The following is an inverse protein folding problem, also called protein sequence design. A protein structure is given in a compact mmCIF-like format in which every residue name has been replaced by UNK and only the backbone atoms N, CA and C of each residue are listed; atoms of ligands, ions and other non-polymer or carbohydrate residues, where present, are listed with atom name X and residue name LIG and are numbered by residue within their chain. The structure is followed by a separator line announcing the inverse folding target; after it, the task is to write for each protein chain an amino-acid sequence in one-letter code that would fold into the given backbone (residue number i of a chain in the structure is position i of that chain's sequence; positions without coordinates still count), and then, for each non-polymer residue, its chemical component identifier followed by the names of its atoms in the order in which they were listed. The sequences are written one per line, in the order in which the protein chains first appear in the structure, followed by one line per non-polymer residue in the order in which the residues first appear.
data_IF_777308536019
#
_entry.id   IF_777308536019
#
_cell.length_a   1.000
_cell.length_b   1.000
_cell.length_c   1.000
_cell.angle_alpha   90.00
_cell.angle_beta   90.00
_cell.angle_gamma   90.00
#
_symmetry.space_group_name_H-M   'P 1'
#
loop_
_entity.id
_entity.type
_entity.pdbx_description
1 polymer ?
#
# COMPACT_ATOMS: atom_id res chain seq x y z
N UNK A 1 -8.58 3.31 3.46
CA UNK A 1 -8.10 1.87 3.96
C UNK A 1 -7.79 0.76 3.12
N UNK A 2 -6.91 0.28 2.84
CA UNK A 2 -6.49 -0.46 1.30
C UNK A 2 -6.74 -1.91 2.03
N UNK A 3 -6.83 -2.59 0.49
CA UNK A 3 -7.85 -3.88 0.57
C UNK A 3 -6.72 -4.83 0.51
N UNK A 4 -6.46 -5.61 1.81
CA UNK A 4 -5.57 -6.58 1.93
C UNK A 4 -5.44 -7.86 1.25
N UNK A 5 -4.50 -7.92 0.30
CA UNK A 5 -3.83 -8.83 -0.52
C UNK A 5 -2.57 -9.00 -0.66
N UNK A 6 -2.15 -10.14 -1.17
CA UNK A 6 -0.53 -10.64 -1.25
C UNK A 6 0.01 -9.58 -2.20
N UNK A 7 -0.02 -9.66 -3.45
CA UNK A 7 0.38 -8.67 -4.14
C UNK A 7 0.79 -6.89 -3.37
N UNK A 8 0.10 -6.69 -2.67
CA UNK A 8 -0.14 -4.86 -2.33
C UNK A 8 1.25 -4.98 -1.04
N UNK A 9 1.03 -6.62 -0.18
CA UNK A 9 2.05 -6.84 0.78
C UNK A 9 3.25 -6.97 0.53
N UNK A 10 3.26 -7.85 -0.87
CA UNK A 10 4.79 -8.03 -1.22
C UNK A 10 5.26 -6.76 -2.08
N UNK A 11 4.56 -6.07 -2.31
CA UNK A 11 5.27 -4.78 -2.97
C UNK A 11 5.44 -3.72 -2.08
N UNK A 12 4.58 -3.75 -1.26
CA UNK A 12 5.32 -2.77 0.27
C UNK A 12 6.39 -3.36 0.63
N UNK A 13 6.91 -4.64 0.99
CA UNK A 13 7.64 -5.20 1.20
C UNK A 13 9.08 -5.28 0.59
N UNK A 14 8.98 -5.20 -0.71
CA UNK A 14 9.84 -5.48 -1.91
C UNK A 14 10.56 -3.60 -2.38
N UNK A 15 9.49 -2.37 -2.22
CA UNK A 15 10.21 -1.51 -1.94
C UNK A 15 11.07 -1.22 -1.01
N UNK A 16 10.74 -1.56 0.19
CA UNK A 16 11.52 -1.36 1.31
C UNK A 16 12.86 -1.63 0.87
N UNK A 17 12.84 -3.19 0.91
CA UNK A 17 13.88 -3.94 0.74
C UNK A 17 14.96 -2.83 -0.63
N UNK A 18 14.65 -2.76 -1.71
CA UNK A 18 14.85 -2.02 -2.57
C UNK A 18 15.72 -0.27 -1.63
N UNK A 19 14.43 -0.24 -1.30
CA UNK A 19 15.07 1.84 -0.60
C UNK A 19 16.48 1.17 0.59
N UNK A 20 16.13 -0.01 1.36
CA UNK A 20 16.94 -0.51 2.38
C UNK A 20 18.61 -0.77 1.40
N UNK A 21 18.37 -1.06 0.46
CA UNK A 21 19.84 -1.72 -0.62
C UNK A 21 20.03 -0.31 -1.14
N UNK A 22 19.41 0.96 -1.07
CA UNK A 22 20.77 1.98 -1.77
C UNK A 22 19.73 2.53 -2.91
N UNK A 23 18.20 2.52 -3.05
CA UNK A 23 17.28 2.83 -4.14
C UNK A 23 17.17 4.50 -3.95
N UNK A 24 17.31 5.23 -4.99
CA UNK A 24 17.21 6.82 -5.33
C UNK A 24 15.92 6.86 -4.19
N UNK A 25 16.07 7.93 -3.29
CA UNK A 25 14.96 8.46 -2.62
C UNK A 25 15.21 9.79 -2.53
N UNK A 26 14.15 10.94 -2.35
CA UNK A 26 13.98 12.00 -2.31
C UNK A 26 12.51 12.30 -2.49
N UNK A 27 12.08 12.70 -1.62
CA UNK A 27 10.48 13.29 -1.00
C UNK A 27 9.78 13.85 -2.08
N UNK A 28 10.69 14.96 -2.93
CA UNK A 28 10.09 15.96 -3.60
C UNK A 28 10.63 15.77 -5.24
N UNK A 29 10.51 14.63 -5.53
CA UNK A 29 11.20 14.03 -6.83
C UNK A 29 9.85 12.70 -7.30
N UNK A 30 8.72 12.69 -8.06
CA UNK A 30 8.18 12.30 -7.98
C UNK A 30 8.05 10.37 -8.00
N UNK A 31 9.21 10.74 -8.82
CA UNK A 31 9.47 9.11 -9.49
C UNK A 31 10.83 8.63 -8.38
N UNK A 32 10.87 9.03 -7.44
CA UNK A 32 11.56 8.83 -6.05
C UNK A 32 11.59 9.13 -4.60
N UNK A 33 10.06 9.21 -4.62
CA UNK A 33 9.34 9.89 -2.94
C UNK A 33 8.67 8.09 -2.84
N UNK A 34 7.85 8.23 -1.85
CA UNK A 34 7.32 7.49 -1.31
C UNK A 34 6.59 6.15 -2.45
N UNK A 35 5.19 7.47 -2.88
CA UNK A 35 4.62 6.69 -4.06
C UNK A 35 5.68 6.08 -5.15
N UNK A 36 6.46 7.23 -5.81
CA UNK A 36 7.33 6.81 -6.64
C UNK A 36 8.19 5.49 -6.64
N UNK A 37 8.73 5.40 -5.23
CA UNK A 37 9.42 4.13 -5.08
C UNK A 37 8.22 3.09 -5.45
N UNK A 38 6.73 2.88 -5.03
CA UNK A 38 6.25 1.90 -4.91
C UNK A 38 5.77 1.43 -6.29
N UNK A 39 5.51 2.69 -7.57
CA UNK A 39 5.15 2.63 -8.39
C UNK A 39 6.22 1.68 -9.43
N UNK A 40 7.52 2.62 -8.89
CA UNK A 40 8.29 1.37 -9.63
C UNK A 40 8.57 0.12 -9.47
N UNK A 41 8.24 -0.31 -7.79
CA UNK A 41 7.66 -2.33 -7.89
C UNK A 41 6.46 -2.55 -8.68
N UNK A 42 5.39 -1.41 -8.51
CA UNK A 42 4.47 -1.98 -8.90
C UNK A 42 4.08 -2.38 -10.74
N UNK A 43 5.07 -1.24 -11.46
CA UNK A 43 4.90 -0.81 -13.07
C UNK A 43 6.54 -1.53 -13.48
N UNK A 44 7.51 -1.58 -12.92
CA UNK A 44 8.82 -1.92 -13.41
C UNK A 44 9.19 -0.36 -14.41
N UNK A 45 8.16 0.40 -14.16
CA UNK A 45 8.82 1.72 -14.68
C UNK A 45 10.41 2.67 -14.02
N UNK A 46 11.08 2.93 -14.39
CA UNK A 46 11.73 3.96 -14.10
C UNK A 46 11.27 5.11 -13.26
N UNK A 47 12.13 5.63 -11.88
CA UNK A 47 12.36 6.85 -11.44
C UNK A 47 11.67 8.21 -12.78
N UNK A 48 12.78 8.08 -13.73
CA UNK A 48 12.57 9.34 -14.71
C UNK A 48 11.12 9.01 -15.59
N UNK A 49 10.96 7.56 -15.62
CA UNK A 49 9.60 7.50 -16.55
C UNK A 49 8.59 7.90 -15.79
N UNK A 50 8.30 7.30 -14.60
CA UNK A 50 7.31 7.95 -13.32
C UNK A 50 7.45 9.60 -13.26
N UNK A 51 8.30 10.27 -12.98
CA UNK A 51 8.59 11.21 -12.82
C UNK A 51 7.77 12.24 -14.03
N UNK A 52 8.35 11.63 -15.72
CA UNK A 52 7.49 12.31 -16.85
C UNK A 52 5.92 12.07 -17.06
N UNK A 53 5.62 11.25 -16.42
CA UNK A 53 4.07 10.78 -16.55
C UNK A 53 3.65 11.50 -15.32
N UNK A 54 3.93 11.95 -13.68
CA UNK A 54 3.47 12.74 -13.00
C UNK A 54 2.96 14.08 -13.65
N UNK A 55 4.21 14.96 -14.22
CA UNK A 55 4.47 15.99 -14.87
C UNK A 55 3.47 16.35 -16.08
N UNK A 56 3.11 15.54 -16.10
CA UNK A 56 1.37 15.22 -17.03
C UNK A 56 -0.10 16.50 -16.61
N UNK A 57 0.06 16.13 -14.94
CA UNK A 57 -0.75 17.10 -14.14
C UNK A 57 0.02 17.63 -12.98
N UNK A 58 -0.52 18.45 -12.40
CA UNK A 58 -0.15 19.35 -11.41
C UNK A 58 -0.09 18.84 -9.63
N UNK A 59 0.55 19.19 -9.16
CA UNK A 59 0.35 18.28 -7.31
C UNK A 59 1.31 17.07 -7.20
N UNK A 60 1.13 17.04 -6.19
CA UNK A 60 1.68 15.40 -5.65
C UNK A 60 0.61 14.44 -5.78
N UNK A 61 1.40 13.60 -5.50
CA UNK A 61 0.41 12.10 -5.72
C UNK A 61 -0.99 12.01 -4.87
N UNK A 62 -0.83 13.14 -3.61
CA UNK A 62 -1.95 12.91 -2.96
C UNK A 62 -3.18 13.55 -4.01
N UNK A 63 -2.64 14.65 -4.73
CA UNK A 63 -3.73 16.04 -5.32
C UNK A 63 -3.77 15.43 -6.48
N UNK A 64 -3.17 14.44 -7.11
CA UNK A 64 -3.33 13.68 -8.33
C UNK A 64 -4.52 12.70 -8.12
N UNK A 65 -4.55 12.09 -6.87
CA UNK A 65 -5.09 10.74 -6.91
C UNK A 65 -6.81 11.42 -6.19
N UNK A 66 -6.69 12.36 -5.60
CA UNK A 66 -8.09 13.23 -5.32
C UNK A 66 -8.79 13.52 -6.35
N UNK A 67 -7.90 14.06 -7.97
CA UNK A 67 -8.87 14.17 -8.87
C UNK A 67 -8.68 13.40 -9.88
N UNK A 68 -8.12 12.06 -9.26
CA UNK A 68 -7.93 11.06 -10.33
C UNK A 68 -9.79 10.66 -11.18
N UNK A 69 -10.08 10.49 -12.12
CA UNK A 69 -11.00 9.88 -13.29
C UNK A 69 -10.87 8.56 -13.81
N UNK A 70 -11.58 7.63 -13.50
CA UNK A 70 -10.83 6.28 -14.40
C UNK A 70 -11.03 5.98 -15.72
N UNK A 71 -12.22 7.13 -16.79
CA UNK A 71 -12.24 7.33 -17.60
C UNK A 71 -11.03 8.22 -18.47
N UNK A 72 -10.41 8.84 -17.45
CA UNK A 72 -9.27 9.23 -18.37
C UNK A 72 -7.80 8.55 -18.33
N UNK A 73 -7.46 8.71 -19.36
CA UNK A 73 -6.02 8.61 -20.50
C UNK A 73 -4.63 9.46 -20.02
N UNK A 74 -4.92 10.77 -19.01
CA UNK A 74 -3.78 11.16 -18.30
C UNK A 74 -2.75 10.20 -17.82
N UNK A 75 -1.09 10.40 -18.27
CA UNK A 75 -0.39 9.14 -17.93
C UNK A 75 -0.10 9.52 -16.33
N UNK A 76 -0.51 10.37 -15.43
CA UNK A 76 -0.27 10.68 -13.97
C UNK A 76 -1.36 9.54 -13.56
N UNK A 77 -2.74 9.80 -13.61
CA UNK A 77 -4.06 8.98 -13.90
C UNK A 77 -3.76 7.79 -14.08
N UNK A 78 -3.16 6.91 -15.56
CA UNK A 78 -2.95 5.79 -15.37
C UNK A 78 -2.08 5.65 -14.37
N UNK A 79 -0.88 5.95 -13.20
CA UNK A 79 -0.27 5.63 -12.07
C UNK A 79 -1.05 5.41 -11.37
N UNK A 80 -2.09 6.35 -11.12
CA UNK A 80 -3.23 5.96 -9.84
C UNK A 80 -3.90 4.65 -9.98
N UNK A 81 -4.41 4.59 -11.10
CA UNK A 81 -5.00 3.48 -11.49
C UNK A 81 -4.00 1.98 -11.07
N UNK A 82 -2.50 2.44 -11.41
CA UNK A 82 -1.86 1.14 -11.21
C UNK A 82 -1.76 0.71 -9.39
N UNK A 83 -1.74 2.11 -8.22
CA UNK A 83 -1.80 1.55 -7.21
C UNK A 83 -3.31 1.46 -7.01
N UNK A 84 -4.21 1.88 -7.71
CA UNK A 84 -5.60 1.12 -7.15
C UNK A 84 -5.73 -0.33 -7.14
N UNK A 85 -4.86 -0.41 -8.76
CA UNK A 85 -5.40 -2.07 -8.92
C UNK A 85 -4.43 -3.12 -8.19
N UNK A 86 -3.69 -2.47 -7.30
CA UNK A 86 -3.16 -3.29 -5.95
C UNK A 86 -3.77 -3.05 -4.87
N UNK A 87 -4.85 -2.57 -5.22
CA UNK A 87 -6.04 -2.48 -3.66
C UNK A 87 -5.73 -1.03 -2.84
N UNK A 88 -5.20 -0.27 -3.21
CA UNK A 88 -4.78 1.46 -2.59
C UNK A 88 -6.23 2.28 -2.93
N UNK A 89 -6.50 2.59 -1.82
CA UNK A 89 -7.38 4.06 -1.53
C UNK A 89 -6.51 5.39 -1.78
N UNK A 90 -7.52 6.15 -2.36
CA UNK A 90 -7.04 7.85 -2.56
C UNK A 90 -6.26 7.58 -1.20
N UNK A 91 -6.64 7.80 -0.34
CA UNK A 91 -6.21 8.16 1.32
C UNK A 91 -5.60 7.33 1.71
N UNK A 92 -5.11 6.04 0.91
CA UNK A 92 -3.86 5.04 1.41
C UNK A 92 -2.39 5.61 0.18
N UNK A 93 -3.00 6.24 -0.10
CA UNK A 93 -1.63 7.13 -1.67
C UNK A 93 -1.39 8.35 -0.42
N UNK A 94 -2.16 8.98 -0.10
CA UNK A 94 -2.00 10.48 0.61
C UNK A 94 -1.33 9.80 1.81
N UNK A 95 -1.59 8.57 2.91
CA UNK A 95 -1.00 8.07 3.86
C UNK A 95 0.48 7.63 3.32
N UNK A 96 0.67 7.03 2.51
CA UNK A 96 1.95 6.94 1.62
C UNK A 96 3.07 8.19 1.44
N UNK A 97 2.22 9.30 1.00
CA UNK A 97 2.89 10.10 0.69
C UNK A 97 3.58 10.92 2.18
N UNK A 98 2.90 10.90 3.04
CA UNK A 98 2.87 11.76 3.95
C UNK A 98 3.34 10.80 5.40
N UNK A 99 3.12 9.75 5.18
CA UNK A 99 3.50 8.68 6.02
C UNK A 99 2.73 9.05 7.94
N UNK A 100 1.44 9.11 7.49
CA UNK A 100 0.65 9.63 8.73
C UNK A 100 -0.44 8.52 8.79
N UNK A 101 -0.84 7.17 8.06
CA UNK A 101 -1.58 6.18 9.23
C UNK A 101 -1.24 6.14 10.58
N UNK A 102 -2.42 6.22 11.13
CA UNK A 102 -2.66 5.84 12.21
C UNK A 102 -2.93 4.34 13.00
N UNK A 103 -3.32 3.73 12.02
CA UNK A 103 -2.97 2.18 12.21
C UNK A 103 -1.79 1.81 11.83
N UNK A 104 -1.04 1.84 10.65
CA UNK A 104 0.16 2.18 10.47
C UNK A 104 1.10 2.46 11.11
N UNK A 105 1.49 3.76 12.05
CA UNK A 105 2.46 3.63 12.92
C UNK A 105 1.86 3.03 14.34
N UNK A 106 0.98 2.94 14.49
CA UNK A 106 0.30 2.10 15.75
C UNK A 106 0.95 0.47 15.63
N UNK A 107 1.65 -0.13 14.10
CA UNK A 107 2.41 -1.04 14.05
C UNK A 107 4.21 -1.58 13.76
N UNK A 108 4.61 -0.01 14.07
CA UNK A 108 5.67 0.34 13.97
C UNK A 108 6.88 -0.83 15.19
N UNK A 109 7.69 -1.02 14.67
CA UNK A 109 8.64 -2.16 15.52
C UNK A 109 9.32 -0.61 16.58
N UNK A 110 9.08 -1.31 17.80
CA UNK A 110 9.60 -0.40 18.83
C UNK A 110 8.57 0.51 19.43
N UNK A 111 7.24 0.72 18.56
CA UNK A 111 5.46 1.19 18.91
C UNK A 111 5.46 2.53 18.50
N UNK A 112 4.33 3.24 18.63
CA UNK A 112 4.34 4.57 17.86
C UNK A 112 4.80 5.54 18.29
N UNK A 113 5.63 5.69 17.11
CA UNK A 113 6.12 7.31 16.76
C UNK A 113 5.88 8.24 15.28
N UNK A 114 5.91 9.41 15.50
CA UNK A 114 6.31 10.20 14.76
C UNK A 114 7.29 9.71 13.53
N UNK A 115 6.76 10.05 11.81
CA UNK A 115 7.58 9.34 11.34
C UNK A 115 8.15 11.04 9.95
N UNK A 116 9.25 10.79 9.49
CA UNK A 116 9.39 12.27 8.79
C UNK A 116 9.91 11.53 7.11
N UNK A 117 8.84 12.36 6.39
CA UNK A 117 8.34 11.82 4.61
C UNK A 117 9.72 11.81 4.12
N UNK A 118 10.68 12.64 4.62
CA UNK A 118 12.17 13.42 3.89
C UNK A 118 13.27 11.82 4.59
N UNK A 119 12.77 11.29 5.27
CA UNK A 119 13.66 10.42 5.96
C UNK A 119 13.42 9.04 4.98
N UNK A 120 14.75 8.24 4.44
CA UNK A 120 14.59 7.32 4.44
C UNK A 120 14.01 5.78 5.05
N UNK A 121 14.86 5.60 6.07
CA UNK A 121 14.56 4.96 6.61
C UNK A 121 13.59 4.95 7.63
N UNK A 122 12.63 5.57 8.11
CA UNK A 122 11.35 6.26 8.64
C UNK A 122 10.50 5.82 7.15
N UNK A 123 10.63 5.75 5.75
CA UNK A 123 9.55 5.58 4.55
C UNK A 123 9.51 3.37 5.04
N UNK A 124 11.17 3.28 5.22
CA UNK A 124 11.40 1.83 5.10
C UNK A 124 10.08 0.67 6.46
N UNK A 125 10.75 1.69 7.45
CA UNK A 125 9.74 1.39 8.91
C UNK A 125 7.91 1.27 8.23
N UNK A 126 7.76 2.32 7.57
CA UNK A 126 6.27 2.43 7.61
C UNK A 126 5.78 1.18 6.31
N UNK A 127 6.49 1.06 5.26
CA UNK A 127 5.98 0.13 4.32
C UNK A 127 6.34 -0.86 4.62
N UNK A 128 7.46 -1.45 6.17
CA UNK A 128 7.61 -3.00 6.89
C UNK A 128 5.94 -3.12 7.56
N UNK A 129 5.62 -1.95 7.92
CA UNK A 129 4.76 -1.90 9.41
C UNK A 129 2.93 -1.81 8.69
N UNK A 130 3.10 -1.50 7.65
CA UNK A 130 1.44 -1.58 6.50
C UNK A 130 1.77 -2.83 5.84
N UNK A 131 2.55 -3.01 5.73
CA UNK A 131 2.89 -4.78 5.00
C UNK A 131 2.67 -5.67 6.46
N UNK A 132 3.04 -5.65 7.28
CA UNK A 132 2.78 -6.68 8.38
C UNK A 132 1.47 -6.22 9.05
N UNK A 133 0.73 -5.09 8.96
CA UNK A 133 -0.75 -4.59 9.75
C UNK A 133 -1.33 -5.26 8.35
N UNK A 134 -1.67 -5.02 7.11
CA UNK A 134 -2.25 -5.83 6.27
C UNK A 134 -2.23 -7.55 6.10
N UNK A 135 -1.07 -8.11 5.91
CA UNK A 135 -0.76 -9.59 6.53
C UNK A 135 -1.53 -10.33 7.87
N UNK A 136 -1.82 -9.43 8.91
CA UNK A 136 -2.10 -9.90 9.74
C UNK A 136 -4.35 -9.68 9.54
N UNK A 137 -4.35 -8.84 8.74
CA UNK A 137 -5.61 -8.37 8.72
C UNK A 137 -6.23 -9.61 7.68
N UNK A 138 -5.65 -9.98 6.36
CA UNK A 138 -5.12 -11.14 5.58
C UNK A 138 -5.45 -12.51 6.58
N UNK A 139 -5.03 -12.81 7.78
CA UNK A 139 -4.81 -14.08 8.54
C UNK A 139 -6.33 -14.21 9.62
N UNK A 140 -6.61 -12.76 10.33
CA UNK A 140 -7.32 -12.90 10.61
C UNK A 140 -9.05 -13.28 9.62
N UNK A 141 -9.20 -12.28 8.55
CA UNK A 141 -10.22 -12.82 7.75
C UNK A 141 -10.47 -14.38 7.53
N UNK A 142 -9.01 -15.34 7.18
CA UNK A 142 -9.35 -16.57 6.53
C UNK A 142 -9.45 -17.22 7.49
N UNK A 143 -9.13 -17.10 9.31
CA UNK A 143 -9.42 -18.17 9.97
C UNK A 143 -10.63 -17.44 10.54
N UNK A 144 -11.40 -16.73 10.48
CA UNK A 144 -13.24 -15.99 10.27
C UNK A 144 -13.61 -16.79 9.92
N UNK A 145 -13.51 -17.20 8.58
CA UNK A 145 -14.21 -17.90 7.21
C UNK A 145 -13.74 -19.48 7.77
N UNK A 146 -12.67 -19.93 7.97
CA UNK A 146 -12.90 -21.33 8.59
C UNK A 146 -13.62 -21.82 9.60
N UNK A 147 -13.42 -20.99 10.70
CA UNK A 147 -14.18 -20.77 11.99
C UNK A 147 -16.11 -20.92 11.35
N UNK A 148 -16.59 -19.77 10.54
CA UNK A 148 -17.88 -19.79 10.24
C UNK A 148 -18.07 -20.98 9.42
N UNK A 149 -17.20 -21.84 8.06
CA UNK A 149 -17.21 -22.84 7.64
C UNK A 149 -17.09 -24.32 8.57
N UNK A 150 -16.70 -23.89 9.52
CA UNK A 150 -16.23 -25.09 10.60
C UNK A 150 -18.09 -25.54 11.47
N UNK A 151 -18.82 -24.21 11.58
CA UNK A 151 -19.93 -23.81 12.52
C UNK A 151 -21.22 -24.24 11.17
N UNK A 152 -21.00 -24.50 9.89
CA UNK A 152 -22.00 -24.03 9.39
C UNK A 152 -21.86 -25.67 8.92
N UNK A 153 -20.77 -26.49 8.92
CA UNK A 153 -20.72 -28.08 8.77
C UNK A 153 -21.45 -28.94 9.80
N UNK A 154 -21.39 -28.19 10.93
CA UNK A 154 -21.65 -28.76 12.17
C UNK A 154 -23.01 -28.49 12.52
N UNK A 155 -23.54 -27.02 12.13
CA UNK A 155 -25.21 -27.22 12.01
C UNK A 155 -26.11 -27.96 11.00
N UNK A 156 -25.42 -28.31 10.14
CA UNK A 156 -25.77 -29.30 9.21
C UNK A 156 -26.16 -31.09 9.06
N UNK A 157 -25.06 -31.15 10.00
CA UNK A 157 -25.30 -33.11 11.05
C UNK A 157 -26.76 -33.02 11.11
N UNK A 158 -27.29 -34.30 10.48
CA UNK A 158 -28.60 -34.82 11.11
C UNK A 158 -28.38 -35.03 12.64
N UNK A 159 -28.88 -35.09 13.83
CA UNK A 159 -29.34 -35.56 14.87
C UNK A 159 -29.48 -36.81 14.77
N UNK A 160 -29.29 -37.76 14.76
CA UNK A 160 -29.11 -39.62 14.61
C UNK A 160 -29.45 -39.76 16.15
N UNK A 161 -30.79 -39.09 16.49
CA UNK A 161 -31.67 -39.88 17.85
C UNK A 161 -31.52 -41.23 17.45
N UNK A 162 -30.92 -41.70 18.29
CA UNK A 162 -31.08 -43.69 18.63
C UNK A 162 -31.77 -43.73 19.15
#
# INVERSE_FOLDING_TARGET
MACANKKLIESLRETASRLRNGAYYAWGHHGGCNCGNLLQVVTSLTKEEILSYAHTTRGEWTEIAEEFCETSLTPAYVMISKLEAIGLTPTDIHNIEYLEDAEVLGKLSGGFRWLKRNDRADVIDYFEAFADLLESKLRQHDGQQLLKNLIDEEVEKPTMYV
#
